data_IF_689452307610
#
_entry.id   IF_689452307610
#
_cell.length_a   1.000
_cell.length_b   1.000
_cell.length_c   1.000
_cell.angle_alpha   90.00
_cell.angle_beta   90.00
_cell.angle_gamma   90.00
#
_symmetry.space_group_name_H-M   'P 1'
#
loop_
_entity.id
_entity.type
_entity.pdbx_description
1 polymer ?
#
# COMPACT_ATOMS: atom_id res chain seq x y z
N UNK A 1 -11.03 -5.87 16.00
CA UNK A 1 -10.62 -6.83 14.32
C UNK A 1 -10.78 -7.93 15.13
N UNK A 2 -11.52 -9.09 14.23
CA UNK A 2 -11.98 -10.40 14.77
C UNK A 2 -10.74 -10.85 14.65
N UNK A 3 -9.40 -10.75 14.64
CA UNK A 3 -8.27 -11.38 14.38
C UNK A 3 -8.27 -12.96 14.70
N UNK A 4 -8.95 -13.38 16.06
CA UNK A 4 -9.03 -14.94 16.34
C UNK A 4 -9.43 -16.01 15.04
N UNK A 5 -11.04 -15.39 14.35
CA UNK A 5 -11.44 -15.98 13.43
C UNK A 5 -10.56 -15.94 11.97
N UNK A 6 -9.83 -14.82 11.64
CA UNK A 6 -9.23 -14.71 10.22
C UNK A 6 -8.17 -15.80 10.61
N UNK A 7 -7.01 -15.53 12.03
CA UNK A 7 -6.33 -16.57 12.18
C UNK A 7 -6.45 -17.92 12.03
N UNK A 8 -7.72 -18.56 12.60
CA UNK A 8 -8.50 -19.78 12.88
C UNK A 8 -8.26 -20.58 11.36
N UNK A 9 -9.14 -19.23 10.65
CA UNK A 9 -8.94 -19.64 9.46
C UNK A 9 -8.05 -19.91 8.82
N UNK A 10 -7.02 -19.14 8.60
CA UNK A 10 -5.54 -19.09 8.14
C UNK A 10 -4.97 -20.65 8.45
N UNK A 11 -4.91 -21.10 9.33
CA UNK A 11 -4.20 -22.07 10.15
C UNK A 11 -5.15 -23.30 9.63
N UNK A 12 -5.78 -23.07 9.54
CA UNK A 12 -6.94 -24.23 9.30
C UNK A 12 -7.08 -24.27 7.22
N UNK A 13 -6.62 -23.39 6.68
CA UNK A 13 -6.11 -23.19 5.18
C UNK A 13 -4.60 -24.35 5.11
N UNK A 14 -3.70 -23.50 5.55
CA UNK A 14 -2.31 -24.18 5.82
C UNK A 14 -2.40 -25.55 5.76
N UNK A 15 -3.59 -26.24 6.97
CA UNK A 15 -3.57 -27.74 7.29
C UNK A 15 -4.13 -28.54 6.14
N UNK A 16 -4.86 -27.99 5.55
CA UNK A 16 -5.53 -28.16 4.18
C UNK A 16 -4.60 -28.36 3.02
N UNK A 17 -4.07 -26.79 2.43
CA UNK A 17 -3.40 -26.54 1.34
C UNK A 17 -2.19 -27.53 1.17
N UNK A 18 -1.98 -28.07 2.14
CA UNK A 18 -0.33 -29.10 2.40
C UNK A 18 -1.21 -30.37 2.54
N UNK A 19 -2.60 -30.91 3.15
CA UNK A 19 -2.65 -32.23 2.89
C UNK A 19 -3.60 -32.55 1.21
N UNK A 20 -4.15 -31.88 0.86
CA UNK A 20 -5.03 -31.99 0.19
C UNK A 20 -4.54 -32.60 -1.53
N UNK A 21 -3.31 -31.81 -1.83
CA UNK A 21 -2.16 -32.05 -2.97
C UNK A 21 -1.68 -33.61 -2.94
N UNK A 22 -1.60 -34.09 -1.47
CA UNK A 22 -0.67 -35.33 -1.47
C UNK A 22 -2.08 -36.16 -0.99
N UNK A 23 -2.84 -35.67 -1.00
CA UNK A 23 -4.10 -37.23 -1.03
C UNK A 23 -4.80 -37.34 -2.16
N UNK A 24 -4.79 -36.11 -3.28
CA UNK A 24 -5.92 -36.45 -5.08
C UNK A 24 -4.79 -35.76 -5.50
N UNK A 25 -5.39 -36.10 -6.86
CA UNK A 25 -4.96 -35.44 -8.05
C UNK A 25 -4.61 -34.42 -8.70
N UNK A 26 -3.77 -33.60 -9.01
CA UNK A 26 -4.02 -32.04 -8.97
C UNK A 26 -5.26 -31.81 -9.60
N UNK A 27 -6.14 -31.27 -10.10
CA UNK A 27 -7.51 -31.21 -10.55
C UNK A 27 -8.52 -31.75 -9.69
N UNK A 28 -8.67 -32.72 -9.03
CA UNK A 28 -9.00 -32.69 -7.81
C UNK A 28 -8.81 -31.82 -6.42
N UNK A 29 -7.67 -32.00 -6.04
CA UNK A 29 -6.94 -31.15 -5.36
C UNK A 29 -7.83 -29.37 -4.96
N UNK A 30 -7.60 -29.15 -6.66
CA UNK A 30 -7.87 -27.65 -6.77
C UNK A 30 -9.59 -27.41 -6.77
N UNK A 31 -10.35 -28.36 -6.58
CA UNK A 31 -11.64 -28.34 -6.57
C UNK A 31 -11.71 -28.53 -5.04
N UNK A 32 -11.43 -29.10 -4.64
CA UNK A 32 -11.50 -29.36 -2.34
C UNK A 32 -10.71 -28.57 -2.25
N UNK A 33 -9.80 -27.84 -2.76
CA UNK A 33 -9.51 -25.97 -2.16
C UNK A 33 -10.11 -25.25 -2.30
N UNK A 34 -10.66 -25.08 -3.64
CA UNK A 34 -12.00 -23.79 -3.71
C UNK A 34 -13.15 -24.35 -3.13
N UNK A 35 -13.38 -25.17 -2.85
CA UNK A 35 -14.82 -25.73 -1.59
C UNK A 35 -14.46 -25.11 -0.62
N UNK A 36 -13.47 -25.92 0.08
CA UNK A 36 -12.64 -25.69 1.70
C UNK A 36 -12.39 -23.38 1.51
N UNK A 37 -12.11 -22.94 0.74
CA UNK A 37 -11.92 -21.82 0.82
C UNK A 37 -13.35 -21.01 0.68
N UNK A 38 -14.27 -21.52 -0.22
CA UNK A 38 -15.84 -20.99 -0.45
C UNK A 38 -16.50 -20.74 1.41
N UNK A 39 -16.08 -21.84 1.54
CA UNK A 39 -16.72 -22.16 3.18
C UNK A 39 -15.65 -21.52 4.10
N UNK A 40 -14.54 -21.08 3.64
CA UNK A 40 -13.78 -20.14 4.57
C UNK A 40 -14.71 -18.98 4.44
N UNK A 41 -14.74 -18.39 3.23
CA UNK A 41 -14.97 -17.27 2.93
C UNK A 41 -16.83 -17.18 3.75
N UNK A 42 -17.41 -17.96 3.84
CA UNK A 42 -18.83 -18.35 4.32
C UNK A 42 -18.86 -17.99 6.05
N UNK A 43 -17.52 -18.93 6.79
CA UNK A 43 -17.06 -18.59 8.14
C UNK A 43 -17.29 -17.12 8.55
N UNK A 44 -16.60 -16.09 7.67
CA UNK A 44 -15.75 -15.10 7.55
C UNK A 44 -16.89 -13.94 7.31
N UNK A 45 -17.80 -14.15 6.05
CA UNK A 45 -18.44 -13.38 5.65
C UNK A 45 -19.85 -13.71 5.52
N UNK A 46 -20.85 -12.56 5.57
CA UNK A 46 -22.86 -12.92 5.21
C UNK A 46 -22.91 -13.71 3.87
N UNK A 47 -24.12 -14.94 3.95
CA UNK A 47 -23.71 -15.60 2.78
C UNK A 47 -24.45 -13.84 1.77
N UNK A 48 -25.01 -13.27 2.22
CA UNK A 48 -25.29 -11.76 1.45
C UNK A 48 -24.07 -11.23 0.61
N UNK A 49 -23.03 -11.51 1.13
CA UNK A 49 -21.61 -10.48 1.13
C UNK A 49 -21.25 -11.49 -0.11
N UNK A 50 -21.03 -12.52 0.03
CA UNK A 50 -20.34 -13.72 -0.91
C UNK A 50 -21.45 -13.42 -2.60
N UNK A 51 -22.78 -13.12 -1.72
CA UNK A 51 -23.81 -13.62 -3.53
C UNK A 51 -23.43 -12.21 -3.92
N UNK A 52 -23.12 -10.97 -3.16
CA UNK A 52 -23.55 -9.53 -4.12
C UNK A 52 -21.56 -9.61 -4.76
N UNK A 53 -21.21 -9.90 -3.84
CA UNK A 53 -19.65 -10.57 -4.70
C UNK A 53 -19.56 -11.09 -6.28
N UNK A 54 -20.09 -12.41 -5.56
CA UNK A 54 -20.30 -13.14 -7.05
C UNK A 54 -21.38 -12.45 -8.46
N UNK A 55 -22.35 -12.06 -7.92
CA UNK A 55 -22.90 -11.08 -9.07
C UNK A 55 -21.57 -9.83 -9.80
N UNK A 56 -21.27 -9.27 -8.79
CA UNK A 56 -20.10 -8.21 -9.33
C UNK A 56 -19.49 -9.15 -10.26
N UNK A 57 -18.30 -9.90 -9.95
CA UNK A 57 -17.37 -10.62 -10.50
C UNK A 57 -18.23 -11.62 -11.64
N UNK A 58 -19.40 -12.47 -11.80
CA UNK A 58 -19.93 -13.07 -12.73
C UNK A 58 -20.34 -11.76 -13.98
N UNK A 59 -21.03 -10.76 -13.25
CA UNK A 59 -21.22 -9.11 -14.75
C UNK A 59 -20.09 -8.92 -15.17
N UNK A 60 -19.09 -8.97 -14.50
CA UNK A 60 -17.70 -7.88 -14.83
C UNK A 60 -17.01 -8.96 -15.93
N UNK A 61 -17.12 -10.06 -15.91
CA UNK A 61 -16.52 -11.13 -16.71
C UNK A 61 -17.24 -11.70 -17.99
N UNK A 62 -18.36 -11.62 -17.38
CA UNK A 62 -19.23 -11.56 -19.08
C UNK A 62 -19.29 -10.47 -19.52
N UNK A 63 -19.49 -8.95 -18.89
CA UNK A 63 -19.30 -7.73 -19.75
C UNK A 63 -17.86 -7.69 -20.67
N UNK A 64 -17.02 -8.36 -19.96
CA UNK A 64 -15.50 -7.76 -20.60
C UNK A 64 -15.50 -9.27 -21.90
N UNK A 65 -15.80 -10.60 -21.62
CA UNK A 65 -15.97 -11.44 -22.20
C UNK A 65 -16.76 -11.20 -23.97
N UNK A 66 -17.68 -10.46 -23.86
CA UNK A 66 -18.58 -10.01 -24.47
C UNK A 66 -18.08 -8.28 -25.33
N UNK A 67 -17.34 -7.79 -24.61
CA UNK A 67 -17.49 -6.47 -25.42
C UNK A 67 -15.71 -5.70 -25.81
N UNK A 68 -14.89 -7.12 -24.99
CA UNK A 68 -12.98 -7.05 -25.42
C UNK A 68 -12.90 -5.96 -24.88
N UNK A 69 -13.50 -4.81 -24.10
CA UNK A 69 -13.23 -3.94 -23.81
C UNK A 69 -12.72 -3.75 -22.22
N UNK A 70 -11.72 -3.23 -21.79
CA UNK A 70 -11.48 -2.55 -20.42
C UNK A 70 -12.64 -1.82 -19.37
N UNK A 71 -12.81 -1.16 -20.86
CA UNK A 71 -14.08 -0.12 -20.22
C UNK A 71 -15.05 0.08 -19.23
N UNK A 72 -15.72 -1.15 -19.28
CA UNK A 72 -17.08 -2.03 -19.09
C UNK A 72 -16.46 -2.44 -17.28
N UNK A 73 -15.30 -3.29 -17.67
CA UNK A 73 -14.40 -3.98 -16.20
C UNK A 73 -14.43 -2.53 -15.31
N UNK A 74 -13.73 -1.29 -15.75
CA UNK A 74 -13.53 -0.49 -14.84
C UNK A 74 -14.38 0.13 -14.65
N UNK A 75 -15.64 0.78 -15.03
CA UNK A 75 -16.93 1.22 -15.08
C UNK A 75 -17.56 0.82 -13.62
N UNK A 76 -18.10 -0.71 -14.10
CA UNK A 76 -18.15 -1.63 -12.99
C UNK A 76 -17.41 -1.57 -11.94
N UNK A 77 -16.42 -2.07 -11.58
CA UNK A 77 -15.62 -2.16 -10.53
C UNK A 77 -15.50 -1.29 -10.00
N UNK A 78 -15.34 0.15 -10.34
CA UNK A 78 -14.81 1.55 -9.56
C UNK A 78 -16.00 2.19 -9.33
N UNK A 79 -17.76 1.81 -9.83
CA UNK A 79 -18.57 2.62 -9.32
C UNK A 79 -18.94 1.50 -7.88
N UNK A 80 -18.62 0.13 -8.27
CA UNK A 80 -19.13 -0.65 -6.94
C UNK A 80 -18.22 -0.08 -5.59
N UNK A 81 -16.47 0.39 -5.97
CA UNK A 81 -15.83 0.13 -4.94
C UNK A 81 -16.23 1.89 -4.22
N UNK A 82 -16.18 2.78 -5.31
CA UNK A 82 -17.10 4.27 -4.99
C UNK A 82 -18.44 4.03 -4.10
N UNK A 83 -19.20 3.84 -4.35
CA UNK A 83 -20.20 3.34 -3.92
C UNK A 83 -20.66 2.38 -2.86
N UNK A 84 -20.00 1.35 -2.80
CA UNK A 84 -20.19 0.28 -2.20
C UNK A 84 -20.46 0.02 -0.74
N UNK A 85 -20.82 1.16 0.10
CA UNK A 85 -21.83 1.24 1.11
C UNK A 85 -23.45 1.46 0.63
N UNK A 86 -23.87 1.59 -0.37
CA UNK A 86 -25.01 2.13 -1.34
C UNK A 86 -25.23 0.86 -1.66
N UNK A 87 -24.27 0.01 -1.83
CA UNK A 87 -24.88 -1.29 -3.72
C UNK A 87 -24.84 -2.32 -2.84
N UNK A 88 -23.97 -2.51 -1.18
CA UNK A 88 -23.63 -3.69 -0.90
C UNK A 88 -24.44 -3.91 0.23
N UNK A 89 -24.75 -5.03 0.66
CA UNK A 89 -25.20 -4.89 2.11
C UNK A 89 -23.92 -5.54 2.87
N UNK A 90 -24.10 -4.52 4.18
CA UNK A 90 -23.10 -5.25 5.15
C UNK A 90 -24.00 -5.45 6.33
N UNK A 91 -23.05 -5.95 6.96
CA UNK A 91 -23.64 -6.85 8.27
C UNK A 91 -23.25 -5.37 9.07
N UNK A 92 -24.25 -5.46 9.58
CA UNK A 92 -24.63 -4.44 11.12
C UNK A 92 -23.55 -4.72 12.40
N UNK A 93 -22.76 -5.73 12.50
CA UNK A 93 -21.87 -6.07 13.43
C UNK A 93 -20.41 -5.32 13.04
N UNK A 94 -19.78 -4.36 13.58
CA UNK A 94 -18.62 -3.77 13.01
C UNK A 94 -17.56 -4.81 12.69
N UNK A 95 -17.56 -5.57 13.54
CA UNK A 95 -16.12 -6.41 13.26
C UNK A 95 -16.43 -7.32 11.77
N UNK A 96 -17.58 -7.32 11.36
CA UNK A 96 -17.86 -8.43 10.61
C UNK A 96 -18.14 -7.27 9.21
N UNK A 97 -18.43 -6.24 9.34
CA UNK A 97 -18.81 -4.65 8.76
C UNK A 97 -17.20 -4.70 8.06
N UNK A 98 -16.45 -4.52 8.50
CA UNK A 98 -15.48 -3.75 8.35
C UNK A 98 -14.41 -5.20 7.42
N UNK A 99 -14.36 -6.47 7.88
CA UNK A 99 -13.88 -7.34 6.80
C UNK A 99 -14.99 -8.33 5.47
N UNK A 100 -16.08 -7.61 5.46
CA UNK A 100 -16.85 -7.70 4.59
C UNK A 100 -16.42 -6.34 3.54
N UNK A 101 -15.96 -5.08 4.09
CA UNK A 101 -15.85 -3.90 3.51
C UNK A 101 -14.03 -4.30 2.62
N UNK A 102 -13.50 -4.75 3.51
CA UNK A 102 -12.05 -5.22 2.25
C UNK A 102 -12.67 -6.25 1.56
N UNK A 103 -12.78 -7.34 1.77
CA UNK A 103 -13.75 -8.35 0.97
C UNK A 103 -13.62 -7.80 -0.18
N UNK A 104 -14.98 -6.73 -0.07
CA UNK A 104 -15.36 -5.91 -1.51
C UNK A 104 -14.60 -5.23 -2.19
N UNK A 105 -13.81 -4.53 -1.40
CA UNK A 105 -12.92 -3.30 -2.45
C UNK A 105 -11.47 -3.85 -2.56
N UNK A 106 -11.19 -5.35 -2.23
CA UNK A 106 -9.81 -5.95 -2.83
C UNK A 106 -10.63 -6.79 -3.72
N UNK A 107 -11.25 -7.54 -3.32
CA UNK A 107 -12.27 -8.75 -4.77
C UNK A 107 -12.75 -7.54 -5.48
N UNK A 108 -13.31 -6.55 -5.24
CA UNK A 108 -12.94 -5.86 -7.12
C UNK A 108 -12.08 -5.05 -7.63
N UNK A 109 -10.78 -4.96 -7.21
CA UNK A 109 -9.51 -5.36 -7.32
C UNK A 109 -9.21 -6.46 -8.29
N UNK A 110 -9.33 -7.22 -7.85
CA UNK A 110 -9.03 -8.97 -8.36
C UNK A 110 -9.96 -8.90 -9.05
N UNK A 111 -11.48 -8.95 -9.60
CA UNK A 111 -12.21 -8.75 -10.47
C UNK A 111 -11.81 -8.21 -11.06
N UNK A 112 -11.40 -6.55 -11.40
CA UNK A 112 -11.20 -5.96 -12.81
C UNK A 112 -9.51 -6.57 -13.04
N UNK A 113 -8.68 -7.47 -12.39
CA UNK A 113 -7.55 -7.66 -12.41
C UNK A 113 -8.33 -8.62 -13.71
N UNK A 114 -8.37 -9.56 -13.47
CA UNK A 114 -8.83 -11.05 -14.17
C UNK A 114 -9.78 -10.28 -15.19
N UNK A 115 -10.63 -9.45 -15.24
CA UNK A 115 -10.78 -8.34 -16.28
C UNK A 115 -10.06 -8.08 -17.62
N UNK A 116 -9.40 -7.66 -16.78
CA UNK A 116 -8.52 -6.39 -17.54
C UNK A 116 -7.44 -7.72 -18.53
N UNK A 117 -6.99 -8.72 -17.73
CA UNK A 117 -6.19 -10.07 -18.22
C UNK A 117 -6.96 -10.91 -19.39
N UNK A 118 -8.58 -11.16 -19.18
CA UNK A 118 -9.29 -11.45 -20.49
C UNK A 118 -9.14 -10.54 -21.88
N UNK A 119 -9.10 -9.22 -21.15
CA UNK A 119 -9.03 -8.61 -22.50
C UNK A 119 -8.10 -8.30 -23.30
N UNK A 120 -6.76 -8.33 -22.58
CA UNK A 120 -5.41 -8.11 -23.23
C UNK A 120 -5.16 -9.09 -23.89
N UNK A 121 -5.49 -10.29 -23.57
CA UNK A 121 -5.19 -11.96 -24.08
C UNK A 121 -5.94 -12.51 -24.68
N UNK A 122 -7.23 -11.08 -25.36
CA UNK A 122 -8.08 -11.25 -26.21
C UNK A 122 -9.01 -13.18 -26.19
N UNK A 123 -9.71 -13.27 -24.83
CA UNK A 123 -9.86 -14.22 -24.54
C UNK A 123 -11.10 -14.20 -24.87
N UNK A 124 -11.95 -15.46 -25.43
CA UNK A 124 -13.34 -14.93 -26.43
C UNK A 124 -14.00 -16.22 -25.48
N UNK A 125 -13.59 -17.27 -24.97
CA UNK A 125 -14.60 -17.79 -24.14
C UNK A 125 -13.64 -18.53 -22.58
N UNK A 126 -14.46 -18.79 -21.39
CA UNK A 126 -13.14 -19.28 -20.82
C UNK A 126 -13.44 -21.06 -20.41
N UNK A 127 -12.24 -21.40 -20.80
CA UNK A 127 -11.98 -23.10 -20.64
C UNK A 127 -12.06 -22.98 -18.51
N UNK A 128 -12.20 -24.52 -18.49
CA UNK A 128 -12.32 -24.90 -17.08
C UNK A 128 -11.26 -24.78 -16.16
N UNK A 129 -9.99 -24.38 -17.04
CA UNK A 129 -8.64 -24.44 -16.04
C UNK A 129 -8.80 -22.69 -15.97
N UNK A 130 -9.25 -22.18 -17.08
CA UNK A 130 -9.34 -19.97 -16.23
C UNK A 130 -10.04 -20.22 -15.26
N UNK A 131 -11.31 -20.83 -15.35
CA UNK A 131 -11.94 -20.96 -14.65
C UNK A 131 -11.40 -20.89 -13.31
N UNK A 132 -11.38 -22.60 -13.00
CA UNK A 132 -10.87 -22.93 -11.31
C UNK A 132 -9.54 -21.82 -11.51
N UNK A 133 -8.38 -21.13 -12.01
CA UNK A 133 -7.54 -20.35 -11.64
C UNK A 133 -7.87 -19.32 -10.61
N UNK A 134 -9.25 -18.78 -11.63
CA UNK A 134 -10.22 -17.61 -11.19
C UNK A 134 -10.72 -17.65 -9.93
N UNK A 135 -11.41 -18.75 -10.18
CA UNK A 135 -11.58 -19.20 -8.40
C UNK A 135 -11.28 -19.04 -7.54
N UNK A 136 -9.36 -19.79 -8.01
CA UNK A 136 -8.37 -19.73 -6.93
C UNK A 136 -7.77 -18.25 -6.51
N UNK A 137 -7.90 -17.68 -7.64
CA UNK A 137 -7.68 -15.94 -7.09
C UNK A 137 -8.64 -15.11 -6.14
N UNK A 138 -10.08 -15.24 -6.55
CA UNK A 138 -10.55 -14.93 -5.85
C UNK A 138 -10.88 -15.32 -3.98
N UNK A 139 -10.49 -16.21 -4.10
CA UNK A 139 -10.93 -16.99 -2.72
C UNK A 139 -9.74 -17.40 -2.02
N UNK A 140 -8.39 -17.66 -2.72
CA UNK A 140 -7.21 -17.72 -1.70
C UNK A 140 -7.34 -16.54 -0.30
N UNK A 141 -6.83 -17.75 0.69
CA UNK A 141 -7.48 -16.59 2.09
C UNK A 141 -6.44 -16.18 2.29
N UNK A 142 -4.99 -16.20 1.84
CA UNK A 142 -3.99 -15.14 2.40
C UNK A 142 -4.45 -13.74 1.48
N UNK A 143 -4.66 -13.84 0.36
CA UNK A 143 -5.06 -12.81 -0.72
C UNK A 143 -6.62 -11.84 -0.69
N UNK A 144 -7.41 -12.51 0.30
CA UNK A 144 -8.68 -12.45 -0.26
C UNK A 144 -8.87 -10.60 0.19
N UNK A 145 -8.01 -10.91 1.23
CA UNK A 145 -8.49 -9.32 2.59
C UNK A 145 -6.72 -8.64 1.87
N UNK A 146 -6.97 -7.18 2.21
CA UNK A 146 -5.62 -6.68 2.66
C UNK A 146 -4.44 -6.29 1.73
N UNK A 147 -3.85 -7.46 0.89
CA UNK A 147 -3.15 -7.58 -0.37
C UNK A 147 -3.65 -7.64 -1.65
N UNK A 148 -2.75 -6.67 -2.57
CA UNK A 148 -3.55 -6.50 -4.14
C UNK A 148 -2.16 -7.44 -4.54
N UNK A 149 -2.37 -8.07 -5.53
CA UNK A 149 -1.91 -9.24 -6.47
C UNK A 149 -2.14 -9.23 -7.70
N UNK A 150 -1.68 -8.79 -8.51
CA UNK A 150 -2.34 -8.65 -9.85
C UNK A 150 -2.43 -10.36 -10.44
N UNK A 151 -3.42 -10.64 -11.36
CA UNK A 151 -3.92 -12.16 -11.71
C UNK A 151 -2.30 -12.86 -12.38
N UNK A 152 -1.77 -11.94 -13.28
CA UNK A 152 -1.02 -12.67 -13.95
C UNK A 152 0.55 -13.18 -13.05
N UNK A 153 0.52 -12.69 -12.22
CA UNK A 153 1.88 -12.50 -10.91
C UNK A 153 0.86 -13.98 -10.05
N UNK A 154 -0.20 -13.86 -9.64
CA UNK A 154 -1.36 -14.70 -8.53
C UNK A 154 -0.90 -16.33 -9.57
N UNK A 155 -0.76 -16.28 -10.79
CA UNK A 155 -1.61 -17.52 -11.70
C UNK A 155 0.06 -18.03 -11.26
N UNK A 156 1.12 -17.10 -12.10
CA UNK A 156 2.53 -17.72 -12.01
C UNK A 156 2.94 -18.37 -10.54
N UNK A 157 2.73 -17.64 -9.45
CA UNK A 157 2.92 -18.29 -7.92
C UNK A 157 2.51 -19.55 -7.96
N UNK A 158 0.86 -19.67 -7.93
CA UNK A 158 -0.09 -20.92 -8.04
C UNK A 158 0.22 -22.25 -9.17
N UNK A 159 0.62 -21.78 -10.04
CA UNK A 159 1.23 -22.70 -10.72
C UNK A 159 2.82 -23.22 -10.72
N UNK A 160 3.61 -22.91 -10.09
CA UNK A 160 4.91 -22.90 -9.33
C UNK A 160 4.63 -23.69 -8.30
N UNK A 161 3.68 -23.49 -7.35
CA UNK A 161 3.61 -23.90 -6.20
C UNK A 161 2.64 -25.47 -6.25
N UNK A 162 2.01 -25.72 -7.23
CA UNK A 162 1.16 -26.94 -7.84
C UNK A 162 2.14 -27.53 -8.00
N UNK A 163 3.46 -26.97 -9.03
CA UNK A 163 4.11 -27.71 -9.62
C UNK A 163 4.80 -28.81 -8.48
N UNK A 164 5.25 -27.77 -8.01
CA UNK A 164 6.34 -28.29 -6.36
C UNK A 164 5.56 -29.16 -5.68
N UNK A 165 4.07 -29.00 -5.57
CA UNK A 165 3.53 -29.84 -4.69
C UNK A 165 3.05 -31.72 -5.78
N UNK A 166 3.21 -31.30 -6.78
CA UNK A 166 2.79 -32.59 -8.00
C UNK A 166 4.28 -33.30 -7.81
N UNK A 167 5.58 -32.42 -7.97
CA UNK A 167 7.00 -33.51 -8.08
C UNK A 167 7.21 -34.10 -6.69
N UNK A 168 6.78 -33.04 -5.17
CA UNK A 168 7.09 -33.98 -3.70
C UNK A 168 5.85 -34.82 -3.68
N UNK A 169 5.07 -35.35 -4.45
CA UNK A 169 3.65 -36.16 -4.71
C UNK A 169 4.31 -37.60 -3.82
N UNK A 170 4.33 -38.29 -2.79
CA UNK A 170 4.50 -39.55 -2.38
C UNK A 170 6.42 -39.78 -2.04
N UNK A 171 6.91 -37.93 -2.04
CA UNK A 171 7.76 -38.13 -0.60
C UNK A 171 7.93 -38.31 0.28
N UNK A 172 8.29 -38.83 1.25
CA UNK A 172 7.84 -38.64 2.99
C UNK A 172 8.42 -37.32 3.27
N UNK A 173 7.52 -37.02 4.31
CA UNK A 173 7.45 -35.90 4.15
C UNK A 173 9.15 -35.71 5.24
N UNK A 174 10.32 -35.10 4.39
CA UNK A 174 10.91 -33.95 5.36
C UNK A 174 10.62 -33.26 6.24
N UNK A 175 10.38 -33.31 7.83
CA UNK A 175 9.90 -32.87 8.38
C UNK A 175 8.68 -31.67 8.47
N UNK A 176 7.44 -31.28 8.92
CA UNK A 176 6.98 -30.32 9.05
C UNK A 176 8.28 -28.66 9.34
N UNK A 177 9.69 -29.09 9.55
CA UNK A 177 10.13 -28.45 10.29
C UNK A 177 11.40 -27.78 8.87
N UNK A 178 11.27 -28.73 7.75
CA UNK A 178 12.01 -28.60 6.81
C UNK A 178 11.29 -27.60 5.94
N UNK A 179 9.76 -27.33 5.92
CA UNK A 179 9.17 -26.25 4.70
C UNK A 179 9.63 -24.89 6.01
N UNK A 180 9.39 -24.75 7.16
CA UNK A 180 9.93 -23.54 8.09
C UNK A 180 11.19 -23.18 7.78
N UNK A 181 11.65 -22.64 6.83
CA UNK A 181 12.83 -21.93 7.03
C UNK A 181 12.87 -21.43 8.02
N UNK A 182 14.37 -20.84 8.20
CA UNK A 182 14.85 -19.94 9.68
C UNK A 182 14.36 -18.62 9.46
N UNK A 183 14.68 -18.02 8.15
CA UNK A 183 14.05 -16.73 7.60
C UNK A 183 12.45 -16.70 8.13
N UNK A 184 11.81 -17.48 7.63
CA UNK A 184 10.11 -17.82 8.05
C UNK A 184 9.83 -17.24 9.42
N UNK A 185 10.51 -17.97 10.39
CA UNK A 185 10.69 -18.23 11.91
C UNK A 185 10.76 -16.67 12.10
N UNK A 186 11.77 -15.93 11.82
CA UNK A 186 12.18 -14.50 11.68
C UNK A 186 11.02 -13.80 11.39
N UNK A 187 10.92 -13.54 10.51
CA UNK A 187 9.57 -12.74 10.13
C UNK A 187 8.36 -13.13 10.90
N UNK A 188 8.09 -14.18 11.11
CA UNK A 188 7.06 -14.13 12.37
C UNK A 188 7.26 -13.83 13.34
N UNK A 189 8.33 -13.71 14.33
CA UNK A 189 9.13 -13.92 15.57
C UNK A 189 8.70 -11.96 15.48
N UNK A 190 9.38 -11.36 14.50
CA UNK A 190 9.22 -9.41 13.72
C UNK A 190 8.38 -9.30 13.97
N UNK A 191 7.28 -9.93 13.26
CA UNK A 191 5.72 -10.03 13.12
C UNK A 191 4.73 -9.57 14.74
N UNK A 192 5.32 -10.99 15.72
CA UNK A 192 4.63 -10.54 16.68
C UNK A 192 5.09 -10.01 17.68
N UNK A 193 6.49 -9.81 17.43
CA UNK A 193 7.10 -8.09 18.19
C UNK A 193 6.60 -6.86 17.35
N UNK A 194 5.98 -6.98 16.50
CA UNK A 194 5.16 -5.37 16.10
C UNK A 194 3.69 -5.24 16.88
N UNK A 195 2.80 -6.96 16.49
CA UNK A 195 1.80 -6.87 16.80
C UNK A 195 2.03 -6.60 18.62
N UNK A 196 2.51 -7.19 19.62
CA UNK A 196 2.21 -6.82 20.75
C UNK A 196 2.99 -5.73 20.99
N UNK A 197 4.06 -4.68 20.34
CA UNK A 197 4.47 -3.60 20.68
C UNK A 197 2.85 -2.33 20.42
N UNK A 198 1.97 -2.75 19.26
CA UNK A 198 1.12 -1.97 19.08
C UNK A 198 -0.23 -2.26 19.71
N UNK A 199 -0.39 -3.60 20.67
CA UNK A 199 -1.79 -3.46 21.59
C UNK A 199 -0.85 -3.17 22.80
N UNK A 200 0.15 -2.75 22.94
CA UNK A 200 0.57 -2.20 24.15
C UNK A 200 0.30 -0.89 24.02
N UNK A 201 0.96 -0.04 22.65
CA UNK A 201 0.51 1.48 22.87
C UNK A 201 -1.18 1.85 22.57
N UNK A 202 -2.03 0.76 22.00
CA UNK A 202 -3.36 0.63 22.28
C UNK A 202 -3.93 0.52 23.70
N UNK A 203 -3.63 -0.28 24.19
CA UNK A 203 -4.31 -0.41 25.76
C UNK A 203 -3.62 0.34 27.14
N UNK A 204 -2.04 0.96 26.77
CA UNK A 204 -1.25 1.42 27.94
C UNK A 204 -1.43 2.92 27.70
N UNK A 205 -1.39 3.40 26.47
CA UNK A 205 -1.32 4.62 25.94
C UNK A 205 -2.41 5.23 25.35
N UNK A 206 -3.50 4.92 24.75
CA UNK A 206 -4.56 4.86 24.61
C UNK A 206 -4.97 6.15 23.35
N UNK A 207 -4.15 5.86 22.80
CA UNK A 207 -3.49 6.28 21.48
C UNK A 207 -5.09 6.34 20.61
N UNK A 208 -5.53 5.79 20.27
CA UNK A 208 -6.83 5.54 19.17
C UNK A 208 -7.85 6.28 20.08
N UNK A 209 -8.42 5.93 20.97
CA UNK A 209 -9.11 6.70 21.58
C UNK A 209 -9.23 8.18 21.76
N UNK A 210 -7.94 8.53 21.74
CA UNK A 210 -7.64 10.02 21.73
C UNK A 210 -7.90 10.62 20.08
N UNK A 211 -7.61 9.73 19.04
CA UNK A 211 -7.50 10.05 17.79
C UNK A 211 -9.28 10.10 17.35
N UNK A 212 -10.05 9.19 18.04
CA UNK A 212 -11.75 9.62 17.79
C UNK A 212 -12.59 10.42 18.80
N UNK A 213 -11.85 10.82 19.97
CA UNK A 213 -12.33 12.23 20.30
C UNK A 213 -13.11 13.43 19.06
N UNK A 214 -14.33 14.19 19.38
CA UNK A 214 -14.31 15.27 18.49
C UNK A 214 -12.88 16.26 18.09
N UNK A 215 -13.18 17.36 17.12
CA UNK A 215 -11.73 17.82 17.13
C UNK A 215 -11.93 18.67 17.59
N UNK A 216 -13.09 19.36 18.09
CA UNK A 216 -12.93 20.90 18.53
C UNK A 216 -11.37 21.00 19.56
N UNK A 217 -11.33 19.97 20.63
CA UNK A 217 -10.39 19.91 22.02
C UNK A 217 -9.00 20.70 21.12
N UNK A 218 -8.58 20.04 19.61
CA UNK A 218 -7.72 20.02 19.12
C UNK A 218 -6.72 21.40 18.80
N UNK A 219 -7.88 22.98 18.57
CA UNK A 219 -7.82 23.80 18.31
C UNK A 219 -7.10 24.49 20.04
N UNK A 220 -6.80 23.99 21.20
CA UNK A 220 -6.46 24.22 22.15
C UNK A 220 -4.72 24.45 22.10
N UNK A 221 -4.48 23.21 21.62
CA UNK A 221 -2.98 22.79 21.50
C UNK A 221 -2.25 23.95 20.67
N UNK A 222 -0.61 23.68 20.97
CA UNK A 222 0.27 24.73 20.47
C UNK A 222 0.61 24.00 19.46
N UNK A 223 1.41 24.54 18.51
CA UNK A 223 2.18 24.15 17.54
C UNK A 223 2.96 22.59 17.54
N UNK A 224 3.53 22.32 18.57
CA UNK A 224 4.44 21.68 18.59
C UNK A 224 3.79 19.93 18.98
N UNK A 225 2.56 20.49 19.77
CA UNK A 225 1.70 19.50 20.32
C UNK A 225 0.62 18.96 19.21
N UNK A 226 0.70 20.01 17.87
CA UNK A 226 -0.05 19.78 16.86
C UNK A 226 0.64 18.71 16.02
N UNK A 227 2.25 19.07 16.07
CA UNK A 227 2.96 18.52 15.27
C UNK A 227 3.43 17.11 15.45
N UNK A 228 3.71 17.24 16.88
CA UNK A 228 3.40 15.73 17.33
C UNK A 228 2.32 14.47 17.60
N UNK A 229 1.20 15.32 17.96
CA UNK A 229 0.04 14.47 17.40
C UNK A 229 0.09 14.01 15.65
N UNK A 230 0.24 14.62 14.71
CA UNK A 230 0.11 14.32 13.69
C UNK A 230 1.53 13.12 13.44
N UNK A 231 2.45 13.27 14.22
CA UNK A 231 3.04 12.89 14.66
C UNK A 231 3.17 10.95 14.67
N UNK A 232 2.38 10.98 15.54
CA UNK A 232 2.46 9.59 16.20
C UNK A 232 1.07 9.11 15.44
N UNK A 233 -0.09 9.91 15.08
CA UNK A 233 -1.18 9.51 14.24
C UNK A 233 -0.24 8.71 12.86
N UNK A 234 0.84 8.98 12.24
CA UNK A 234 1.23 8.52 11.26
C UNK A 234 2.78 7.41 11.61
N UNK A 235 2.49 7.56 12.97
CA UNK A 235 3.49 5.82 13.47
C UNK A 235 2.38 5.00 13.47
N UNK A 236 1.20 5.48 14.36
CA UNK A 236 0.36 4.15 14.75
C UNK A 236 -0.31 3.47 13.15
N UNK A 237 -0.73 4.33 12.06
CA UNK A 237 -1.00 3.90 10.60
C UNK A 237 -0.12 3.01 10.43
N UNK A 238 1.19 3.31 10.38
CA UNK A 238 2.62 2.41 9.96
C UNK A 238 2.26 0.93 10.49
N UNK A 239 2.18 1.07 11.99
CA UNK A 239 2.81 0.07 12.61
C UNK A 239 1.49 -1.46 12.31
N UNK A 240 -0.01 0.06 11.95
CA UNK A 240 -0.98 -1.43 12.15
C UNK A 240 -0.95 -1.76 10.16
N UNK A 241 0.15 -0.99 9.56
CA UNK A 241 -0.09 -1.24 8.13
C UNK A 241 1.06 -2.58 7.98
N UNK A 242 2.04 -2.61 9.25
CA UNK A 242 2.72 -3.40 9.18
C UNK A 242 2.05 -4.76 9.23
N UNK A 243 1.10 -4.55 10.71
CA UNK A 243 0.75 -6.22 10.99
C UNK A 243 -0.43 -6.70 9.96
N UNK A 244 -1.56 -5.71 9.18
CA UNK A 244 -2.74 -6.03 8.36
C UNK A 244 -1.80 -6.69 6.91
N UNK A 245 -0.65 -6.32 6.82
CA UNK A 245 0.31 -7.10 5.52
C UNK A 245 0.86 -7.76 5.90
N UNK A 246 1.61 -8.14 6.91
CA UNK A 246 2.41 -8.91 7.58
C UNK A 246 1.66 -10.15 7.96
N UNK A 247 0.42 -10.18 8.60
CA UNK A 247 -0.07 -11.67 8.57
C UNK A 247 -0.88 -12.15 7.47
N UNK A 248 -1.49 -11.79 6.40
CA UNK A 248 -1.91 -12.44 5.24
C UNK A 248 -0.46 -13.05 4.78
N UNK A 249 0.60 -11.84 4.43
CA UNK A 249 1.72 -11.89 3.55
C UNK A 249 3.17 -13.48 4.03
N UNK A 250 2.58 -13.70 5.78
CA UNK A 250 3.42 -14.70 5.88
C UNK A 250 2.46 -16.37 6.07
N UNK A 251 1.16 -15.90 6.30
CA UNK A 251 0.84 -17.27 5.44
C UNK A 251 1.00 -17.73 4.31
N UNK A 252 0.81 -16.62 3.33
CA UNK A 252 1.32 -16.51 1.78
C UNK A 252 2.78 -17.37 1.73
N UNK A 253 3.41 -17.17 2.77
CA UNK A 253 5.14 -17.52 2.53
C UNK A 253 5.34 -18.87 2.66
N UNK A 254 4.05 -19.31 3.98
CA UNK A 254 4.37 -20.87 4.08
C UNK A 254 3.55 -21.40 3.18
N UNK A 255 2.77 -21.08 2.43
CA UNK A 255 2.59 -21.48 1.36
C UNK A 255 3.32 -21.64 -0.07
N UNK A 256 4.36 -21.28 -0.02
CA UNK A 256 5.28 -21.01 -1.07
C UNK A 256 5.39 -19.78 -1.92
N UNK A 257 4.35 -18.93 -1.72
CA UNK A 257 3.56 -17.86 -2.55
C UNK A 257 4.95 -16.74 -2.41
N UNK A 258 4.78 -15.78 -3.35
CA UNK A 258 5.75 -14.39 -3.15
C UNK A 258 4.62 -13.43 -2.85
N UNK A 259 4.57 -13.40 -1.86
CA UNK A 259 3.46 -12.05 -1.35
C UNK A 259 4.92 -10.48 -1.82
N UNK A 260 3.80 -9.25 -1.76
CA UNK A 260 4.31 -8.38 -1.48
C UNK A 260 5.27 -7.87 -0.37
N UNK A 261 6.25 -7.31 0.00
CA UNK A 261 7.21 -7.36 0.53
C UNK A 261 6.67 -6.09 1.75
N UNK A 262 6.54 -6.10 3.08
CA UNK A 262 6.30 -5.14 4.16
C UNK A 262 6.62 -3.45 3.96
N UNK A 263 6.04 -2.71 4.16
CA UNK A 263 5.38 -1.11 4.08
C UNK A 263 6.98 -0.87 4.43
N UNK A 264 7.62 0.00 3.21
CA UNK A 264 8.71 1.20 4.11
C UNK A 264 8.40 1.97 5.32
N UNK A 265 9.31 1.63 6.42
CA UNK A 265 9.60 2.68 7.26
C UNK A 265 9.22 3.99 7.07
N UNK A 266 8.27 4.94 7.48
CA UNK A 266 8.09 6.22 7.07
C UNK A 266 9.33 6.98 7.86
N UNK A 267 9.91 6.81 8.73
CA UNK A 267 10.78 7.54 9.85
C UNK A 267 12.07 7.10 8.67
N UNK A 268 12.11 6.80 7.65
CA UNK A 268 13.68 6.40 7.21
C UNK A 268 13.39 7.00 5.60
N UNK A 269 12.45 7.94 5.23
CA UNK A 269 12.34 7.91 3.66
C UNK A 269 11.59 9.40 3.64
N UNK A 270 12.50 10.20 2.49
CA UNK A 270 12.35 12.12 2.43
C UNK A 270 11.92 12.29 1.31
N UNK A 271 11.65 11.26 0.09
CA UNK A 271 11.54 10.74 -0.96
C UNK A 271 10.48 10.38 -1.29
N UNK A 272 9.28 10.70 -1.66
CA UNK A 272 7.65 10.13 -1.99
C UNK A 272 7.55 9.38 -3.25
N UNK A 273 8.14 9.93 -4.05
CA UNK A 273 8.13 8.72 -5.35
C UNK A 273 9.20 7.49 -4.87
N UNK A 274 9.85 7.41 -3.83
CA UNK A 274 10.10 6.33 -2.94
C UNK A 274 9.31 5.88 -1.99
N UNK A 275 8.28 6.85 -1.14
CA UNK A 275 7.11 6.26 -0.09
C UNK A 275 6.13 5.40 -1.05
N UNK A 276 5.36 6.31 -2.16
CA UNK A 276 4.44 5.86 -3.32
C UNK A 276 4.79 4.24 -3.75
N UNK A 277 6.05 3.94 -3.91
CA UNK A 277 6.62 2.49 -4.44
C UNK A 277 6.85 1.54 -3.40
N UNK A 278 6.85 1.97 -2.27
CA UNK A 278 7.20 0.75 -1.14
C UNK A 278 6.44 0.70 -0.06
N UNK A 279 5.85 1.40 0.24
CA UNK A 279 4.85 2.09 1.27
C UNK A 279 3.49 0.57 0.98
N UNK A 280 2.89 0.60 0.45
CA UNK A 280 1.72 0.10 -0.35
C UNK A 280 2.26 -0.58 -2.09
N UNK A 281 2.96 -2.09 -1.66
CA UNK A 281 3.39 -2.60 -2.89
C UNK A 281 2.41 -2.88 -3.86
N UNK A 282 1.47 -3.36 -3.21
CA UNK A 282 0.02 -4.10 -4.50
C UNK A 282 -0.01 -2.98 -5.00
N UNK A 283 -0.72 -2.21 -4.13
CA UNK A 283 -1.34 -0.64 -4.40
C UNK A 283 -0.38 -0.20 -5.76
N UNK A 284 0.54 0.27 -5.39
CA UNK A 284 1.61 0.67 -6.69
C UNK A 284 1.89 -0.05 -7.82
N UNK A 285 2.46 -1.42 -7.52
CA UNK A 285 2.25 -2.47 -9.01
C UNK A 285 0.48 -2.45 -9.55
N UNK A 286 -0.44 -3.09 -8.99
CA UNK A 286 -1.42 -2.00 -9.72
C UNK A 286 -1.57 -1.14 -10.38
N UNK A 287 -1.18 0.19 -9.62
CA UNK A 287 -1.22 1.47 -10.13
C UNK A 287 -0.37 1.69 -11.60
N UNK A 288 0.77 0.97 -11.31
CA UNK A 288 1.93 0.85 -12.52
C UNK A 288 1.24 0.50 -13.60
N UNK A 289 1.07 -0.91 -13.49
CA UNK A 289 0.31 -2.01 -14.52
C UNK A 289 -0.77 -1.81 -15.15
N UNK A 290 -1.41 -1.59 -14.36
CA UNK A 290 -3.21 -1.24 -14.53
C UNK A 290 -3.43 -0.22 -15.10
N UNK A 291 -2.69 0.96 -14.99
CA UNK A 291 -3.06 2.13 -14.93
C UNK A 291 -2.36 2.99 -15.52
N UNK A 292 -1.56 3.44 -15.16
CA UNK A 292 -0.28 4.34 -15.59
C UNK A 292 0.86 4.05 -17.14
N UNK A 293 0.79 2.39 -17.03
CA UNK A 293 1.50 1.78 -18.11
C UNK A 293 0.60 1.83 -19.34
N UNK A 294 -0.72 1.50 -19.27
CA UNK A 294 -1.35 1.98 -20.36
C UNK A 294 -2.39 2.87 -20.58
N UNK A 295 -2.20 3.54 -19.95
CA UNK A 295 -2.64 5.23 -20.36
C UNK A 295 -1.56 6.43 -20.43
N UNK A 296 0.01 5.74 -20.48
CA UNK A 296 1.16 6.63 -21.03
C UNK A 296 1.30 6.14 -22.15
N UNK A 297 0.83 4.69 -22.79
CA UNK A 297 1.38 3.94 -23.88
C UNK A 297 2.58 3.99 -24.15
N UNK A 298 2.65 4.23 -26.34
CA UNK A 298 3.75 3.76 -26.62
C UNK A 298 4.61 5.30 -26.20
N UNK A 299 6.37 5.02 -26.07
CA UNK A 299 6.91 5.94 -25.55
C UNK A 299 7.94 7.29 -26.51
N UNK A 300 7.15 7.04 -27.79
CA UNK A 300 7.89 7.78 -29.11
C UNK A 300 6.82 8.90 -29.18
N UNK A 301 7.42 9.89 -29.49
CA UNK A 301 6.16 11.14 -30.26
C UNK A 301 6.26 12.43 -29.29
N UNK A 302 5.70 13.50 -29.84
CA UNK A 302 5.74 14.61 -29.67
C UNK A 302 4.84 15.35 -28.47
N UNK A 303 3.81 14.10 -28.09
CA UNK A 303 3.12 14.24 -26.99
C UNK A 303 3.62 13.54 -25.92
N UNK A 304 4.52 12.58 -25.51
CA UNK A 304 5.34 11.81 -24.32
C UNK A 304 5.08 12.86 -23.22
N UNK A 305 5.43 13.53 -22.81
CA UNK A 305 4.96 14.45 -21.67
C UNK A 305 3.59 15.13 -21.39
N UNK A 306 2.78 15.45 -22.38
CA UNK A 306 1.30 15.45 -22.06
C UNK A 306 0.72 13.98 -21.60
N UNK A 307 0.48 12.67 -21.91
CA UNK A 307 0.79 11.36 -21.79
C UNK A 307 1.15 10.85 -20.51
N UNK A 308 2.23 11.22 -20.22
CA UNK A 308 3.12 11.17 -18.72
C UNK A 308 2.21 11.81 -17.42
N UNK A 309 1.54 13.00 -17.83
CA UNK A 309 1.44 13.68 -17.00
C UNK A 309 -0.19 13.34 -17.07
N UNK A 310 -0.78 12.79 -17.18
CA UNK A 310 -2.28 12.46 -17.82
C UNK A 310 -2.62 11.44 -17.41
N UNK A 311 -1.31 10.05 -17.90
CA UNK A 311 -1.19 8.67 -16.81
C UNK A 311 -0.66 9.03 -15.61
N UNK A 312 -0.18 10.08 -14.81
CA UNK A 312 -0.27 10.32 -13.44
C UNK A 312 -1.56 10.63 -12.55
N UNK A 313 -1.77 11.69 -13.30
CA UNK A 313 -3.22 12.31 -12.65
C UNK A 313 -4.37 10.71 -12.99
N UNK A 314 -4.31 9.93 -14.12
CA UNK A 314 -5.57 9.15 -14.16
C UNK A 314 -5.14 8.28 -12.49
N UNK A 315 -3.68 7.99 -12.63
CA UNK A 315 -3.42 7.17 -10.88
C UNK A 315 -4.19 7.44 -9.87
N UNK A 316 -4.07 9.09 -9.74
CA UNK A 316 -4.62 9.55 -8.57
C UNK A 316 -5.23 9.78 -8.89
N UNK A 317 -6.42 9.69 -9.66
CA UNK A 317 -7.93 9.63 -9.94
C UNK A 317 -8.52 8.18 -9.35
N UNK A 318 -7.44 7.28 -9.36
CA UNK A 318 -8.27 6.29 -9.22
C UNK A 318 -8.00 5.94 -7.71
N UNK A 319 -7.01 6.33 -7.15
CA UNK A 319 -6.45 6.41 -5.65
C UNK A 319 -7.50 7.65 -5.13
N UNK A 320 -8.00 8.50 -5.67
CA UNK A 320 -9.22 9.14 -5.04
C UNK A 320 -11.08 8.29 -4.82
N UNK A 321 -10.87 7.78 -6.23
CA UNK A 321 -11.94 6.82 -6.26
C UNK A 321 -11.74 5.75 -5.60
N UNK A 322 -10.56 5.33 -4.83
CA UNK A 322 -10.82 4.24 -4.15
C UNK A 322 -10.70 4.40 -2.28
N UNK A 323 -10.12 5.56 -2.15
CA UNK A 323 -10.13 6.24 -1.12
C UNK A 323 -11.71 6.97 -0.36
N UNK A 324 -12.20 7.42 -1.62
CA UNK A 324 -13.20 8.50 -1.70
C UNK A 324 -12.53 9.62 -2.06
N UNK A 325 -14.00 10.55 -1.83
CA UNK A 325 -13.85 11.98 -2.54
C UNK A 325 -14.30 13.03 -1.89
N UNK A 326 -14.18 13.08 -0.22
CA UNK A 326 -13.89 14.00 0.49
C UNK A 326 -13.11 15.16 0.75
N UNK A 327 -13.10 15.82 1.34
CA UNK A 327 -12.07 17.39 0.56
C UNK A 327 -10.95 17.23 1.14
N UNK A 328 -10.50 16.28 2.56
CA UNK A 328 -9.32 15.46 2.96
C UNK A 328 -8.45 14.68 1.93
N UNK A 329 -9.51 13.98 1.31
CA UNK A 329 -8.37 12.98 0.17
C UNK A 329 -8.73 13.25 -0.87
N UNK A 330 -9.16 14.61 -1.13
CA UNK A 330 -8.95 15.45 -2.51
C UNK A 330 -7.60 16.25 -1.88
N UNK A 331 -7.33 16.81 -0.96
CA UNK A 331 -6.33 17.38 -0.65
C UNK A 331 -4.87 16.69 -0.45
N UNK A 332 -5.17 15.54 -0.10
CA UNK A 332 -4.00 14.61 0.31
C UNK A 332 -3.63 14.09 -1.08
N UNK A 333 -3.94 14.07 -1.94
CA UNK A 333 -3.91 13.63 -3.66
C UNK A 333 -3.52 14.49 -3.83
N UNK A 334 -3.83 16.15 -3.83
CA UNK A 334 -3.20 17.35 -4.85
C UNK A 334 -1.84 17.57 -4.31
N UNK A 335 -1.66 17.37 -3.14
CA UNK A 335 -0.74 17.43 -2.34
C UNK A 335 0.55 16.36 -2.81
N UNK A 336 0.04 15.26 -2.87
CA UNK A 336 1.19 13.86 -3.56
C UNK A 336 1.57 14.39 -4.85
N UNK A 337 0.69 14.52 -5.79
CA UNK A 337 0.96 14.90 -7.16
C UNK A 337 1.74 16.20 -7.34
N UNK A 338 1.38 17.32 -6.59
CA UNK A 338 2.35 18.33 -6.46
C UNK A 338 4.12 17.97 -6.00
N UNK A 339 4.03 16.68 -4.84
CA UNK A 339 5.30 16.70 -4.42
C UNK A 339 5.61 15.70 -5.87
N UNK A 340 5.45 15.02 -6.39
CA UNK A 340 6.03 13.75 -7.49
C UNK A 340 6.25 15.23 -8.49
N UNK A 341 5.63 16.40 -8.56
CA UNK A 341 5.52 17.02 -9.41
C UNK A 341 7.16 18.25 -9.30
N UNK A 342 7.12 18.32 -8.35
CA UNK A 342 8.42 19.24 -7.48
C UNK A 342 9.87 18.26 -7.70
N UNK A 343 9.39 16.54 -7.29
CA UNK A 343 10.79 15.84 -7.56
C UNK A 343 11.22 15.89 -8.82
N UNK A 344 10.29 15.56 -9.65
CA UNK A 344 10.46 15.61 -10.94
C UNK A 344 11.36 16.81 -12.09
N UNK A 345 11.23 18.24 -11.15
CA UNK A 345 11.52 19.24 -11.31
C UNK A 345 12.89 19.27 -10.95
N UNK A 346 13.26 18.47 -9.24
CA UNK A 346 14.77 18.52 -9.07
C UNK A 346 15.58 17.49 -9.98
N UNK A 347 15.10 16.23 -10.84
CA UNK A 347 15.83 15.26 -11.62
C UNK A 347 16.30 16.18 -12.98
N UNK A 348 15.34 17.08 -13.30
CA UNK A 348 15.59 17.64 -14.81
C UNK A 348 16.49 18.93 -14.40
N UNK A 349 16.80 19.66 -13.18
CA UNK A 349 17.57 20.88 -12.67
C UNK A 349 19.18 19.44 -12.67
N UNK A 350 18.89 18.35 -11.84
CA UNK A 350 20.32 17.67 -11.84
C UNK A 350 20.67 17.15 -13.27
N UNK A 351 19.64 17.41 -14.15
CA UNK A 351 20.07 16.74 -15.26
C UNK A 351 21.09 17.75 -16.08
N UNK A 352 20.79 19.55 -16.18
CA UNK A 352 21.49 20.16 -16.84
C UNK A 352 22.53 20.18 -16.23
N UNK A 353 23.32 20.73 -17.63
CA UNK A 353 25.06 21.19 -17.44
C UNK A 353 25.42 22.70 -16.22
N UNK A 354 24.88 23.39 -15.98
CA UNK A 354 24.99 24.46 -15.16
C UNK A 354 24.36 23.50 -13.76
N UNK A 355 24.07 22.81 -13.41
CA UNK A 355 24.21 22.14 -12.71
C UNK A 355 25.34 21.23 -11.94
N UNK A 356 25.59 20.34 -13.16
CA UNK A 356 27.26 20.09 -13.47
C UNK A 356 28.33 20.48 -12.93
N UNK A 357 28.80 21.90 -13.62
CA UNK A 357 29.46 23.16 -13.25
C UNK A 357 29.46 23.47 -11.68
N UNK A 358 28.09 23.56 -11.34
CA UNK A 358 27.89 24.22 -10.16
C UNK A 358 28.12 22.99 -8.82
N UNK A 359 27.92 21.92 -9.05
CA UNK A 359 28.14 20.63 -8.46
C UNK A 359 29.87 20.59 -8.56
N UNK A 360 30.52 20.59 -9.34
CA UNK A 360 32.06 20.10 -9.04
C UNK A 360 32.63 21.69 -8.35
N UNK A 361 32.30 23.21 -8.21
CA UNK A 361 32.38 23.78 -7.89
C UNK A 361 32.52 23.67 -6.37
N UNK A 362 31.07 23.25 -5.90
CA UNK A 362 30.68 23.53 -4.44
C UNK A 362 31.37 22.41 -3.73
N UNK A 363 31.87 21.37 -4.36
CA UNK A 363 32.05 19.53 -4.23
C UNK A 363 31.03 19.29 -3.05
N UNK A 364 30.83 17.94 -3.34
CA UNK A 364 30.33 16.71 -3.04
C UNK A 364 29.44 16.94 -1.31
N UNK A 365 30.29 17.39 -0.88
CA UNK A 365 29.64 17.59 0.71
C UNK A 365 28.37 18.80 0.46
N UNK A 366 28.48 20.18 0.13
CA UNK A 366 28.04 21.11 -0.06
C UNK A 366 26.56 20.72 -1.09
N UNK A 367 27.06 19.97 -2.08
CA UNK A 367 26.20 19.74 -3.34
C UNK A 367 25.17 19.13 -2.54
N UNK A 368 25.41 17.94 -1.75
CA UNK A 368 24.58 17.43 -0.53
C UNK A 368 23.95 18.14 0.63
N UNK A 369 24.18 19.36 0.61
CA UNK A 369 23.75 20.35 2.06
C UNK A 369 22.76 21.17 0.85
N UNK A 370 22.88 21.26 0.05
CA UNK A 370 21.85 22.22 -1.11
C UNK A 370 20.96 20.86 -1.47
N UNK A 371 21.14 19.42 -1.71
CA UNK A 371 19.83 18.70 -1.63
C UNK A 371 19.35 18.54 -0.81
N UNK A 372 19.48 18.34 0.24
CA UNK A 372 19.17 18.20 1.25
C UNK A 372 18.39 19.19 2.05
N UNK A 373 18.59 20.38 1.50
CA UNK A 373 17.67 21.49 1.60
C UNK A 373 16.49 21.52 0.73
N UNK A 374 17.13 21.31 -0.53
CA UNK A 374 16.01 21.49 -1.44
C UNK A 374 15.06 20.38 -1.50
N UNK A 375 15.20 19.18 -1.00
CA UNK A 375 14.11 18.05 -0.57
C UNK A 375 12.90 18.58 0.69
N UNK A 376 13.23 20.04 1.42
CA UNK A 376 12.08 20.49 1.83
C UNK A 376 11.07 20.47 1.21
N UNK A 377 10.98 20.84 0.16
CA UNK A 377 10.00 21.52 -0.98
C UNK A 377 9.27 20.29 -1.29
N UNK A 378 9.97 19.18 -1.06
CA UNK A 378 9.48 17.65 -1.36
C UNK A 378 8.59 17.20 -0.12
N UNK A 379 9.61 17.06 1.05
CA UNK A 379 8.94 16.75 2.48
C UNK A 379 7.69 17.12 2.68
N UNK A 380 7.84 18.83 2.92
CA UNK A 380 6.65 19.39 3.32
C UNK A 380 5.13 18.70 2.70
N UNK A 381 5.00 19.25 1.33
CA UNK A 381 3.82 18.37 0.93
C UNK A 381 3.44 17.14 0.97
N UNK A 382 4.68 16.22 0.95
CA UNK A 382 4.43 14.71 1.44
C UNK A 382 3.61 14.43 3.01
N UNK A 383 4.60 15.30 3.89
CA UNK A 383 3.96 15.09 5.26
C UNK A 383 2.86 16.01 5.45
N UNK A 384 1.84 16.92 5.43
CA UNK A 384 0.99 17.60 5.10
C UNK A 384 -0.25 16.72 4.24
N UNK A 385 0.38 16.39 2.89
CA UNK A 385 -0.61 15.47 2.36
C UNK A 385 -1.03 13.82 3.59
N UNK A 386 -0.19 13.46 4.10
CA UNK A 386 -0.62 12.42 5.23
C UNK A 386 -1.40 12.93 6.26
N UNK A 387 -1.25 13.63 6.88
CA UNK A 387 -1.69 14.63 7.61
C UNK A 387 -3.36 15.27 7.38
N UNK A 388 -3.91 15.15 5.86
CA UNK A 388 -4.92 15.16 5.71
C UNK A 388 -5.66 13.68 5.37
N UNK A 389 -5.16 13.24 4.87
CA UNK A 389 -5.29 11.11 4.85
C UNK A 389 -5.50 11.18 5.60
N UNK A 390 -4.75 11.05 6.67
CA UNK A 390 -5.45 10.77 8.55
C UNK A 390 -6.17 11.58 8.88
N UNK A 391 -6.03 12.71 8.99
CA UNK A 391 -6.82 13.62 9.67
C UNK A 391 -8.20 13.81 9.14
N UNK A 392 -9.44 13.30 10.67
CA UNK A 392 -10.79 13.07 10.26
C UNK A 392 -11.46 14.88 10.16
N UNK A 393 -12.61 14.89 10.06
CA UNK A 393 -12.83 15.85 11.22
C UNK A 393 -12.30 17.60 10.86
N UNK A 394 -11.34 17.49 9.97
CA UNK A 394 -10.47 19.09 9.82
C UNK A 394 -9.18 18.77 10.68
N UNK A 395 -8.33 17.74 11.48
CA UNK A 395 -7.43 18.11 11.82
C UNK A 395 -6.62 18.08 11.27
N UNK A 396 -6.17 17.60 9.60
CA UNK A 396 -5.18 18.02 8.93
C UNK A 396 -5.14 19.22 8.75
N UNK A 397 -6.50 19.90 8.36
CA UNK A 397 -6.68 21.50 8.24
C UNK A 397 -6.26 22.09 8.78
N UNK A 398 -6.08 21.99 10.19
CA UNK A 398 -5.84 22.74 11.23
C UNK A 398 -4.34 22.38 11.24
N UNK A 399 -3.67 21.10 11.22
CA UNK A 399 -2.12 21.34 11.37
C UNK A 399 -1.46 21.94 10.12
N UNK A 400 -2.00 21.71 8.64
CA UNK A 400 -1.90 22.61 8.04
C UNK A 400 -1.71 24.24 7.96
N UNK A 401 -2.77 24.54 8.72
CA UNK A 401 -3.27 26.28 8.92
C UNK A 401 -2.38 26.91 10.15
N UNK A 402 -2.01 26.11 11.28
CA UNK A 402 -1.51 26.65 12.55
C UNK A 402 0.01 26.15 12.04
N UNK A 403 0.23 24.86 11.85
CA UNK A 403 1.80 24.70 11.78
C UNK A 403 2.71 25.15 10.54
N UNK A 404 2.00 25.09 9.61
CA UNK A 404 2.70 25.26 7.92
C UNK A 404 2.81 27.05 7.58
N UNK A 405 0.88 27.30 7.74
CA UNK A 405 0.80 28.54 7.31
C UNK A 405 1.01 29.71 7.76
N UNK A 406 0.91 30.08 9.29
CA UNK A 406 0.65 30.95 10.59
C UNK A 406 2.31 30.85 10.58
N UNK A 407 2.77 29.83 11.03
CA UNK A 407 4.31 29.60 10.91
C UNK A 407 5.47 29.84 9.78
N UNK A 408 4.84 30.00 8.50
CA UNK A 408 5.65 30.45 7.46
C UNK A 408 5.33 31.98 7.56
N UNK A 409 4.01 32.26 7.68
CA UNK A 409 3.26 34.00 7.84
C UNK A 409 4.82 35.07 8.97
N UNK A 410 4.27 34.17 10.19
CA UNK A 410 5.39 34.71 11.61
C UNK A 410 6.86 34.62 11.14
N UNK A 411 7.34 33.48 10.45
CA UNK A 411 8.55 33.42 10.41
C UNK A 411 9.25 34.63 9.01
N UNK A 412 8.55 34.72 7.95
CA UNK A 412 8.31 35.82 7.15
C UNK A 412 8.49 36.98 7.78
N UNK A 413 8.00 37.41 8.89
CA UNK A 413 7.88 38.53 9.11
C UNK A 413 8.65 38.92 10.76
N UNK A 414 9.30 38.12 10.32
CA UNK A 414 10.85 37.59 11.86
C UNK A 414 9.81 37.67 13.18
N UNK A 415 8.84 37.00 13.21
CA UNK A 415 8.20 36.52 15.13
C UNK A 415 8.90 35.41 15.10
N UNK A 416 9.94 35.36 15.25
CA UNK A 416 10.76 33.40 16.03
C UNK A 416 10.94 34.30 16.99
N UNK A 417 10.13 34.23 18.24
CA UNK A 417 10.22 34.57 19.68
C UNK A 417 10.07 33.35 20.11
N UNK A 418 10.67 33.59 21.52
CA UNK A 418 10.23 32.23 22.66
C UNK A 418 10.17 33.40 24.03
N UNK A 419 8.44 33.79 23.95
CA UNK A 419 8.06 34.50 25.23
C UNK A 419 7.75 33.39 26.40
N UNK A 420 8.37 33.55 27.18
CA UNK A 420 7.81 32.67 28.83
C UNK A 420 8.22 31.14 28.42
N UNK A 421 9.25 30.87 27.22
CA UNK A 421 8.93 29.05 27.33
C UNK A 421 8.35 29.06 26.39
N UNK A 422 7.13 30.04 26.03
CA UNK A 422 6.34 29.77 24.86
C UNK A 422 6.86 29.93 23.39
N UNK A 423 6.51 28.92 22.68
CA UNK A 423 7.53 29.69 21.36
C UNK A 423 6.42 29.60 20.03
N UNK A 424 6.06 31.41 19.60
CA UNK A 424 5.71 31.94 18.28
C UNK A 424 5.47 30.67 17.60
N UNK A 425 4.44 30.40 16.21
CA UNK A 425 4.54 29.88 15.54
C UNK A 425 5.39 29.71 14.23
N UNK A 426 6.33 30.76 14.24
CA UNK A 426 7.29 31.22 13.18
C UNK A 426 8.63 30.32 14.03
N UNK A 427 8.90 30.60 14.96
CA UNK A 427 9.89 29.39 15.87
C UNK A 427 9.64 28.28 15.50
N UNK A 428 8.14 27.84 15.97
CA UNK A 428 8.34 26.42 15.64
C UNK A 428 8.64 25.78 14.43
N UNK A 429 7.81 26.62 13.82
CA UNK A 429 7.97 26.57 11.57
C UNK A 429 9.70 26.38 11.92
N UNK A 430 10.53 27.20 11.65
CA UNK A 430 11.87 27.41 11.53
C UNK A 430 12.49 25.99 12.31
N UNK A 431 11.91 25.79 13.53
CA UNK A 431 12.71 24.74 14.15
C UNK A 431 12.44 23.06 13.29
N UNK A 432 11.06 23.29 13.28
CA UNK A 432 10.55 22.14 12.35
C UNK A 432 11.43 21.80 10.68
N UNK A 433 11.53 23.15 10.15
CA UNK A 433 12.84 23.34 8.77
C UNK A 433 13.59 22.66 9.15
N UNK A 434 14.66 22.73 10.26
CA UNK A 434 16.08 22.39 11.04
C UNK A 434 15.79 20.99 11.10
N UNK A 435 14.90 20.35 11.65
CA UNK A 435 14.84 19.08 12.09
C UNK A 435 14.41 17.97 10.84
N UNK A 436 13.65 19.21 9.73
CA UNK A 436 13.11 18.30 8.47
C UNK A 436 14.55 18.45 7.14
N UNK A 437 15.17 19.48 7.67
CA UNK A 437 16.85 19.48 6.23
C UNK A 437 18.21 18.37 7.30
N UNK A 438 17.80 17.93 8.61
CA UNK A 438 19.01 17.11 9.98
C UNK A 438 18.57 15.82 9.17
N UNK A 439 16.93 15.34 9.13
CA UNK A 439 16.19 14.14 8.55
C UNK A 439 16.49 13.92 7.37
N UNK A 440 16.55 14.61 6.25
CA UNK A 440 16.74 14.70 4.58
C UNK A 440 18.48 14.27 4.90
N UNK A 441 19.21 14.99 5.43
CA UNK A 441 20.76 14.48 5.32
C UNK A 441 20.77 13.01 5.60
N UNK A 442 19.89 12.67 6.98
CA UNK A 442 20.24 11.30 7.62
C UNK A 442 19.87 10.46 6.04
N UNK A 443 18.44 10.79 5.47
CA UNK A 443 18.00 9.92 4.64
C UNK A 443 18.61 9.37 3.33
N UNK A 444 19.23 10.28 2.97
CA UNK A 444 20.35 10.73 2.09
C UNK A 444 21.36 9.90 2.16
N UNK A 445 22.18 9.82 3.72
CA UNK A 445 22.96 9.13 3.52
C UNK A 445 22.99 7.69 4.04
N UNK A 446 21.77 6.95 4.18
CA UNK A 446 21.37 5.82 4.43
C UNK A 446 20.86 5.39 2.66
N UNK A 447 20.69 6.35 2.12
CA UNK A 447 19.92 6.00 0.74
C UNK A 447 21.23 5.87 -0.13
N UNK A 448 21.99 6.52 -0.01
CA UNK A 448 23.66 6.16 -0.19
C UNK A 448 24.35 4.54 0.17
N UNK A 449 24.27 4.44 1.17
CA UNK A 449 25.21 3.18 2.22
C UNK A 449 23.96 1.97 1.16
N UNK A 450 23.24 1.93 1.44
CA UNK A 450 21.82 1.17 0.93
C UNK A 450 22.39 0.67 -0.61
N UNK A 451 22.31 1.86 -1.52
CA UNK A 451 22.97 1.60 -2.74
C UNK A 451 24.06 0.85 -2.96
N UNK A 452 24.77 1.03 -2.01
CA UNK A 452 26.57 0.69 -2.10
C UNK A 452 26.20 -0.68 -2.06
N UNK A 453 25.53 -1.14 -0.72
CA UNK A 453 25.59 -2.44 -0.23
C UNK A 453 25.24 -3.64 -1.56
N UNK A 454 23.35 -3.16 -2.14
CA UNK A 454 23.26 -3.69 -3.16
C UNK A 454 23.65 -3.43 -4.09
N UNK A 455 24.88 -2.73 -4.71
CA UNK A 455 25.57 -2.69 -5.83
C UNK A 455 26.83 -4.11 -5.34
N UNK A 456 27.60 -3.99 -4.44
CA UNK A 456 28.24 -5.06 -3.83
C UNK A 456 27.36 -6.53 -4.00
N UNK A 457 26.67 -6.64 -3.32
CA UNK A 457 25.70 -7.71 -3.74
C UNK A 457 25.44 -8.67 -5.15
N UNK A 458 25.42 -7.64 -6.09
CA UNK A 458 25.09 -7.75 -7.12
C UNK A 458 26.49 -8.25 -7.80
N UNK A 459 27.64 -7.69 -7.28
CA UNK A 459 29.02 -8.24 -7.85
C UNK A 459 29.47 -9.76 -7.51
N UNK A 460 28.61 -10.10 -6.09
CA UNK A 460 29.57 -10.95 -5.70
C UNK A 460 28.71 -12.00 -6.46
N UNK A 461 27.31 -11.47 -6.88
CA UNK A 461 26.12 -12.97 -7.74
C UNK A 461 26.22 -13.13 -8.86
N UNK A 462 27.64 -12.30 -9.32
CA UNK A 462 28.12 -12.52 -10.92
C UNK A 462 29.81 -13.15 -11.05
N UNK A 463 30.06 -13.33 -9.79
CA UNK A 463 31.34 -13.99 -9.39
C UNK A 463 31.35 -15.79 -9.19
N UNK A 464 30.14 -15.44 -8.81
CA UNK A 464 29.83 -17.29 -8.35
C UNK A 464 28.68 -17.52 -9.50
#
# INVERSE_FOLDING_TARGET
MALPQMLFANFAHIGVFFAVPRLFTKRTSQYVLIAFWLAVQLYLNSLKCLLTFAVLAISAVIASVFSHTQLFAWAFCISFVMKANRYAPFSPDPRIYYREFNFYLYGAIKVLNFCIHLTRNKVTSLNEAMFIRYMQYLLYPPYTSMLIVIYEDFDKQMADVEQQQEITKGMLPSSFSSFISRELIWKFARLLMWYFAFEFVLHFIYVHSFFNVPFSPFNRFSNYELAATAYVHGQMFFWKYVIIFGVPSWFALVDGMTPPKPPICISRVSRYSRMWRYFDRGLYQFLKIQVYMPLMGDLNGAYVRWRRLGAMVGAFMFVLAWHGTSSNYVCWVLLSGSELCIERIGYAIASTSAWGKFSLMIGRRNQRRVIAFAMLATVIPGIFGVFFFLGRDGFGQLVFKKVLIDGLIDALHLRITLNDSIPSAGFVFVHLILLGYCFNQVCLQLDESINKEEQLSHIDKKAD
#
